data_IF_728036656385
#
_entry.id   IF_728036656385
#
_cell.length_a   1.000
_cell.length_b   1.000
_cell.length_c   1.000
_cell.angle_alpha   90.00
_cell.angle_beta   90.00
_cell.angle_gamma   90.00
#
_symmetry.space_group_name_H-M   'P 1'
#
loop_
_entity.id
_entity.type
_entity.pdbx_description
1 polymer ?
#
# COMPACT_ATOMS: atom_id res chain seq x y z
N UNK A 1 21.35 -50.40 51.56
CA UNK A 1 21.99 -49.04 51.03
C UNK A 1 20.83 -48.21 49.55
N UNK A 2 20.38 -46.91 50.52
CA UNK A 2 19.41 -46.56 49.60
C UNK A 2 18.33 -47.64 48.83
N UNK A 3 16.66 -47.60 48.94
CA UNK A 3 16.17 -46.45 48.96
C UNK A 3 14.65 -46.27 48.78
N UNK A 4 14.13 -44.79 49.15
CA UNK A 4 12.88 -44.59 49.46
C UNK A 4 11.90 -44.36 50.74
N UNK A 5 11.74 -43.48 51.01
CA UNK A 5 10.77 -43.27 51.75
C UNK A 5 10.08 -41.67 51.40
N UNK A 6 9.00 -42.16 50.69
CA UNK A 6 7.76 -41.30 49.72
C UNK A 6 7.37 -40.54 51.37
N UNK A 7 7.62 -39.32 51.72
CA UNK A 7 6.74 -38.55 53.20
C UNK A 7 5.47 -38.28 52.58
N UNK A 8 4.56 -39.08 52.65
CA UNK A 8 3.21 -38.95 52.72
C UNK A 8 3.08 -37.49 53.62
N UNK A 9 2.96 -36.50 52.99
CA UNK A 9 2.55 -34.98 53.30
C UNK A 9 0.71 -35.20 53.48
N UNK A 10 0.32 -35.65 54.86
CA UNK A 10 -1.36 -35.94 54.86
C UNK A 10 -1.82 -34.32 54.96
N UNK A 11 -2.45 -34.14 53.72
CA UNK A 11 -3.47 -32.99 52.92
C UNK A 11 -4.40 -32.70 53.96
N UNK A 12 -4.53 -32.79 55.40
CA UNK A 12 -5.66 -32.34 56.14
C UNK A 12 -5.38 -31.62 57.04
N UNK A 13 -4.07 -30.78 56.46
CA UNK A 13 -3.82 -29.37 57.11
C UNK A 13 -3.57 -28.13 56.29
N UNK A 14 -4.13 -27.72 55.13
CA UNK A 14 -4.05 -26.62 54.61
C UNK A 14 -5.26 -26.16 54.73
N UNK A 15 -6.00 -24.82 54.99
CA UNK A 15 -6.91 -23.84 55.32
C UNK A 15 -7.47 -24.14 53.98
N UNK A 16 -8.88 -24.06 53.71
CA UNK A 16 -9.48 -24.42 52.88
C UNK A 16 -9.33 -22.91 51.44
N UNK A 17 -9.20 -22.14 52.19
CA UNK A 17 -8.39 -20.28 51.47
C UNK A 17 -7.22 -20.71 50.75
N UNK A 18 -6.37 -21.48 51.18
CA UNK A 18 -5.26 -21.42 50.54
C UNK A 18 -5.31 -22.29 48.60
N UNK A 19 -6.14 -23.14 49.03
CA UNK A 19 -6.21 -23.82 47.81
C UNK A 19 -7.38 -23.36 46.99
N UNK A 20 -8.39 -22.74 47.37
CA UNK A 20 -9.17 -21.63 46.42
C UNK A 20 -8.30 -20.28 46.02
N UNK A 21 -7.25 -19.74 47.05
CA UNK A 21 -6.16 -18.74 45.97
C UNK A 21 -5.40 -19.54 45.17
N UNK A 22 -4.88 -21.19 45.07
CA UNK A 22 -4.20 -21.38 44.01
C UNK A 22 -5.20 -21.77 42.96
N UNK A 23 -6.70 -22.11 43.31
CA UNK A 23 -7.77 -22.68 42.26
C UNK A 23 -7.86 -20.97 41.73
N UNK A 24 -8.16 -19.86 42.39
CA UNK A 24 -8.49 -18.48 41.52
C UNK A 24 -6.86 -18.08 40.92
N UNK A 25 -5.74 -18.02 41.26
CA UNK A 25 -4.35 -17.67 40.51
C UNK A 25 -4.90 -18.60 39.29
N UNK A 26 -4.89 -19.89 38.80
CA UNK A 26 -5.24 -21.19 38.08
C UNK A 26 -6.35 -20.34 37.19
N UNK A 27 -7.37 -20.25 37.57
CA UNK A 27 -8.21 -19.46 37.05
C UNK A 27 -8.12 -18.64 36.42
N UNK A 28 -7.52 -17.68 36.74
CA UNK A 28 -6.78 -16.15 36.39
C UNK A 28 -5.78 -15.97 35.24
N UNK A 29 -5.51 -17.05 35.14
CA UNK A 29 -4.52 -17.47 33.84
C UNK A 29 -5.49 -17.49 32.43
N UNK A 30 -6.77 -16.67 32.07
CA UNK A 30 -7.05 -16.22 30.98
C UNK A 30 -6.04 -15.72 30.49
N UNK A 31 -6.03 -16.16 28.65
CA UNK A 31 -4.87 -16.06 27.76
C UNK A 31 -5.37 -14.65 27.27
N UNK A 32 -4.44 -13.75 28.33
CA UNK A 32 -3.72 -12.31 27.37
C UNK A 32 -3.27 -12.93 26.39
N UNK A 33 -3.82 -13.35 25.15
CA UNK A 33 -3.83 -12.81 23.81
C UNK A 33 -3.70 -11.62 23.48
N UNK A 34 -2.80 -10.48 23.62
CA UNK A 34 -2.33 -9.77 23.00
C UNK A 34 -2.45 -9.89 21.93
N UNK A 35 -3.51 -9.95 20.56
CA UNK A 35 -3.32 -10.14 19.14
C UNK A 35 -2.27 -9.03 19.20
N UNK A 36 -1.17 -9.34 19.51
CA UNK A 36 0.59 -8.69 18.23
C UNK A 36 -0.36 -8.62 17.01
N UNK A 37 -0.54 -7.49 16.54
CA UNK A 37 -1.07 -7.26 15.23
C UNK A 37 0.04 -7.37 14.15
N UNK A 38 0.29 -8.60 13.89
CA UNK A 38 1.38 -9.12 12.86
C UNK A 38 0.94 -8.59 11.78
N UNK A 39 1.31 -7.10 11.44
CA UNK A 39 1.55 -6.45 10.81
C UNK A 39 2.69 -7.10 9.30
N UNK A 40 1.79 -8.28 8.68
CA UNK A 40 1.83 -8.66 7.59
C UNK A 40 2.70 -7.64 6.59
N UNK A 41 4.26 -8.10 6.95
CA UNK A 41 5.18 -7.44 6.20
C UNK A 41 4.84 -7.40 4.59
N UNK A 42 4.25 -6.17 4.03
CA UNK A 42 4.22 -5.96 2.76
C UNK A 42 5.12 -6.29 1.81
N UNK A 43 4.80 -7.17 0.39
CA UNK A 43 5.97 -6.95 -0.27
C UNK A 43 6.00 -6.14 -0.96
N UNK A 44 7.31 -5.73 -1.66
CA UNK A 44 7.58 -4.71 -2.79
C UNK A 44 8.35 -5.18 -3.66
N UNK A 45 7.80 -5.24 -5.16
CA UNK A 45 9.15 -5.58 -5.95
C UNK A 45 9.77 -4.31 -6.37
N UNK A 46 11.01 -4.42 -6.26
CA UNK A 46 12.04 -3.32 -6.21
C UNK A 46 12.68 -4.11 -7.37
N UNK A 47 13.20 -2.67 -8.54
CA UNK A 47 14.28 -2.75 -9.34
C UNK A 47 15.32 -1.43 -9.29
N UNK A 48 16.52 -1.72 -9.03
CA UNK A 48 17.58 -0.66 -8.96
C UNK A 48 17.65 0.45 -9.59
N UNK A 49 18.22 1.53 -9.59
CA UNK A 49 18.66 2.44 -10.52
C UNK A 49 18.89 3.56 -10.12
N UNK A 50 19.42 4.82 -11.02
CA UNK A 50 20.05 5.83 -10.53
C UNK A 50 18.65 6.45 -10.09
N UNK A 51 17.29 6.56 -10.78
CA UNK A 51 16.58 7.03 -10.39
C UNK A 51 15.10 5.67 -10.23
N UNK A 52 14.25 6.28 -9.23
CA UNK A 52 13.59 6.06 -9.02
C UNK A 52 12.01 5.89 -8.84
N UNK A 53 11.41 5.34 -9.95
CA UNK A 53 9.66 5.60 -10.17
C UNK A 53 9.04 4.74 -9.01
N UNK A 54 8.31 5.27 -8.52
CA UNK A 54 7.28 3.98 -7.87
C UNK A 54 5.76 4.32 -8.50
N UNK A 55 5.44 3.00 -8.37
CA UNK A 55 3.95 2.17 -8.74
C UNK A 55 3.24 1.91 -7.79
N UNK A 56 1.81 2.24 -8.21
CA UNK A 56 0.66 1.47 -7.23
C UNK A 56 -0.45 0.74 -8.10
N UNK A 57 0.04 -0.89 -8.27
CA UNK A 57 -0.32 -1.94 -8.96
C UNK A 57 -2.01 -2.42 -7.89
N UNK A 58 -2.89 -2.60 -8.63
CA UNK A 58 -3.82 -3.51 -7.99
C UNK A 58 -3.80 -4.88 -8.08
N UNK A 59 -2.38 -5.40 -7.44
CA UNK A 59 -1.80 -6.91 -7.45
C UNK A 59 -2.94 -8.01 -6.67
N UNK A 60 -3.52 -7.35 -5.77
CA UNK A 60 -4.64 -8.05 -5.10
C UNK A 60 -6.28 -7.29 -5.29
N UNK A 61 -6.91 -7.96 -4.89
CA UNK A 61 -8.59 -7.42 -4.92
C UNK A 61 -8.60 -6.73 -3.05
N UNK A 62 -9.72 -6.17 -3.20
CA UNK A 62 -10.06 -4.82 -2.13
C UNK A 62 -10.15 -5.87 -0.96
N UNK A 63 -9.81 -5.17 0.09
CA UNK A 63 -10.49 -6.22 1.47
C UNK A 63 -12.29 -6.73 1.41
N UNK A 64 -11.92 -7.59 1.92
CA UNK A 64 -13.51 -7.94 2.52
C UNK A 64 -14.27 -6.92 3.63
N UNK A 65 -15.44 -6.35 3.98
CA UNK A 65 -15.97 -5.21 4.71
C UNK A 65 -15.60 -6.10 5.93
N UNK A 66 -15.69 -7.61 6.17
CA UNK A 66 -15.25 -7.53 8.06
C UNK A 66 -13.97 -7.41 8.16
N UNK A 67 -12.90 -7.75 6.93
CA UNK A 67 -11.00 -7.27 6.83
C UNK A 67 -10.75 -6.52 6.63
N UNK A 68 -11.47 -4.93 6.43
CA UNK A 68 -10.79 -3.92 6.17
C UNK A 68 -10.14 -3.21 7.34
N UNK A 69 -10.33 -3.49 8.53
CA UNK A 69 -9.77 -2.81 9.35
C UNK A 69 -8.43 -3.86 9.54
N UNK A 70 -8.20 -5.09 8.72
CA UNK A 70 -6.92 -5.98 9.33
C UNK A 70 -5.92 -5.21 7.68
N UNK A 71 -6.67 -4.75 7.18
CA UNK A 71 -6.36 -4.00 5.59
C UNK A 71 -5.76 -5.27 4.65
N UNK A 72 -6.00 -7.03 4.80
CA UNK A 72 -5.80 -7.88 3.94
C UNK A 72 -6.89 -7.67 2.99
N UNK A 73 -6.23 -7.65 2.49
CA UNK A 73 -6.21 -8.07 0.74
C UNK A 73 -6.66 -9.37 0.26
N UNK A 74 -7.25 -9.15 -0.57
CA UNK A 74 -8.22 -10.83 -1.27
C UNK A 74 -6.97 -11.29 -1.85
N UNK A 75 -7.77 -11.89 -3.17
CA UNK A 75 -7.03 -12.73 -4.35
C UNK A 75 -6.39 -12.07 -5.21
N UNK A 76 -4.83 -12.56 -5.64
CA UNK A 76 -4.54 -11.53 -6.54
C UNK A 76 -5.10 -11.33 -7.73
N UNK A 77 -5.11 -10.50 -8.31
CA UNK A 77 -5.88 -9.74 -9.94
C UNK A 77 -4.49 -10.33 -10.83
N UNK A 78 -4.84 -10.92 -11.63
CA UNK A 78 -3.63 -11.70 -12.77
C UNK A 78 -3.53 -10.16 -13.97
N UNK A 79 -4.91 -9.76 -14.52
CA UNK A 79 -4.75 -8.43 -15.32
C UNK A 79 -4.26 -7.11 -14.87
N UNK A 80 -4.86 -6.88 -13.63
CA UNK A 80 -4.90 -5.74 -13.31
C UNK A 80 -3.53 -5.23 -12.48
N UNK A 81 -3.22 -6.58 -11.90
CA UNK A 81 -1.79 -6.90 -11.33
C UNK A 81 -0.76 -7.21 -11.98
N UNK A 82 -0.22 -8.36 -11.79
CA UNK A 82 0.41 -9.08 -12.16
C UNK A 82 0.71 -8.71 -13.72
N UNK A 83 0.02 -8.87 -14.58
CA UNK A 83 0.24 -7.96 -15.61
C UNK A 83 1.01 -6.59 -15.92
N UNK A 84 0.59 -5.76 -15.04
CA UNK A 84 0.78 -4.33 -15.09
C UNK A 84 2.54 -4.41 -14.32
N UNK A 85 2.63 -5.10 -13.14
CA UNK A 85 3.83 -5.06 -12.22
C UNK A 85 4.85 -5.40 -13.54
N UNK A 86 4.97 -6.54 -14.36
CA UNK A 86 5.54 -7.09 -15.52
C UNK A 86 6.18 -6.39 -16.75
N UNK A 87 4.92 -5.58 -17.04
CA UNK A 87 4.71 -4.50 -17.71
C UNK A 87 5.92 -3.41 -17.50
N UNK A 88 5.37 -2.86 -16.12
CA UNK A 88 6.46 -1.64 -15.96
C UNK A 88 7.52 -2.90 -15.82
N UNK A 89 8.34 -3.43 -15.04
CA UNK A 89 9.25 -3.93 -14.84
C UNK A 89 10.18 -4.20 -16.55
N UNK A 90 9.87 -4.95 -17.69
CA UNK A 90 9.78 -5.00 -18.99
C UNK A 90 10.10 -3.62 -19.47
N UNK A 91 9.05 -2.60 -19.16
CA UNK A 91 9.03 -1.51 -19.76
C UNK A 91 10.65 -0.64 -19.58
N UNK A 92 10.97 -0.75 -18.36
CA UNK A 92 11.90 0.18 -17.69
C UNK A 92 13.11 -0.70 -18.10
N UNK A 93 13.45 -1.74 -18.36
CA UNK A 93 14.68 -2.70 -19.31
C UNK A 93 14.57 -2.10 -20.51
N UNK A 94 13.56 -2.08 -21.33
CA UNK A 94 13.53 -1.49 -22.98
C UNK A 94 13.80 0.07 -22.74
N UNK A 95 13.53 0.83 -21.24
CA UNK A 95 13.95 1.93 -21.57
C UNK A 95 15.16 2.16 -21.25
N UNK A 96 16.33 1.67 -20.51
CA UNK A 96 16.98 1.85 -19.91
C UNK A 96 18.05 0.49 -21.07
N UNK A 97 17.90 0.15 -22.13
CA UNK A 97 18.17 -0.48 -23.21
C UNK A 97 18.51 0.56 -24.55
N UNK A 98 17.64 1.81 -24.77
CA UNK A 98 17.50 2.65 -25.74
C UNK A 98 18.53 3.83 -25.23
N UNK A 99 19.30 3.79 -26.42
CA UNK A 99 20.26 5.08 -25.92
C UNK A 99 19.91 6.45 -26.80
N UNK A 100 18.63 6.27 -27.35
CA UNK A 100 18.47 7.22 -27.32
C UNK A 100 17.58 8.40 -26.34
N UNK A 101 17.04 7.56 -25.23
CA UNK A 101 16.83 7.88 -24.29
C UNK A 101 16.99 7.71 -22.80
N UNK A 102 17.20 8.69 -22.07
CA UNK A 102 18.32 8.55 -21.34
C UNK A 102 19.37 7.87 -20.86
N UNK A 103 19.98 8.18 -21.76
CA UNK A 103 21.68 8.16 -21.97
C UNK A 103 22.09 7.95 -20.59
N UNK A 104 22.79 7.21 -20.29
CA UNK A 104 23.97 7.05 -18.99
C UNK A 104 22.90 7.54 -17.50
N UNK A 105 21.83 7.18 -18.18
CA UNK A 105 20.41 7.10 -16.59
C UNK A 105 20.20 5.91 -16.40
N UNK A 106 19.76 5.33 -15.35
CA UNK A 106 19.37 3.84 -15.31
C UNK A 106 18.17 4.27 -14.53
N UNK A 107 17.10 3.75 -14.90
CA UNK A 107 15.90 3.99 -14.66
C UNK A 107 15.54 2.80 -13.38
N UNK A 108 14.94 2.89 -12.08
CA UNK A 108 14.92 2.05 -11.35
C UNK A 108 13.24 2.24 -11.27
N UNK A 109 12.49 1.35 -10.08
CA UNK A 109 11.41 1.45 -9.45
C UNK A 109 11.17 0.55 -8.62
N UNK A 110 9.85 1.41 -7.19
CA UNK A 110 9.59 0.32 -6.57
C UNK A 110 8.20 0.33 -6.97
N UNK A 111 7.54 -1.05 -7.02
CA UNK A 111 5.74 -1.54 -7.02
C UNK A 111 5.79 -1.88 -5.66
N UNK A 112 4.42 -1.33 -5.60
CA UNK A 112 3.77 -1.29 -4.36
C UNK A 112 2.12 -1.68 -4.88
N UNK A 113 1.55 -2.77 -4.01
CA UNK A 113 0.43 -3.35 -3.51
C UNK A 113 -0.75 -2.12 -3.34
N UNK A 114 -1.43 -1.26 -4.02
CA UNK A 114 -2.96 -0.56 -3.64
C UNK A 114 -3.95 -0.82 -3.30
N UNK A 115 -4.37 -2.63 -3.41
CA UNK A 115 -5.40 -3.14 -3.49
C UNK A 115 -6.89 -2.85 -3.96
N UNK A 116 -6.59 -2.19 -4.68
CA UNK A 116 -8.05 -0.97 -5.08
C UNK A 116 -8.89 -0.24 -4.25
N UNK A 117 -7.50 -0.04 -2.94
CA UNK A 117 -8.54 0.26 -1.83
C UNK A 117 -7.39 1.82 -1.30
N UNK A 118 -8.54 2.35 -0.22
CA UNK A 118 -7.55 4.10 -0.32
C UNK A 118 -6.70 4.08 0.80
N UNK A 119 -6.94 3.08 2.10
CA UNK A 119 -6.56 3.12 2.95
C UNK A 119 -4.92 2.15 2.72
N UNK A 120 -5.03 1.35 1.98
CA UNK A 120 -3.90 0.28 1.67
C UNK A 120 -3.00 0.89 0.44
N UNK A 121 -3.54 1.59 -0.33
CA UNK A 121 -3.05 2.83 -1.30
C UNK A 121 -1.55 3.95 -0.50
N UNK A 122 -2.89 4.72 0.85
CA UNK A 122 -2.34 5.80 1.67
C UNK A 122 -1.40 5.05 2.52
N UNK A 123 -1.15 4.16 2.58
CA UNK A 123 0.21 3.27 3.56
C UNK A 123 1.03 3.10 2.72
N UNK A 124 0.90 2.34 1.78
CA UNK A 124 2.32 2.55 0.47
C UNK A 124 2.55 3.65 0.00
N UNK A 125 1.52 4.58 0.16
CA UNK A 125 2.42 6.15 -0.34
C UNK A 125 2.69 6.56 0.83
N UNK A 126 3.00 6.43 2.20
CA UNK A 126 3.13 7.04 3.20
C UNK A 126 4.65 6.02 2.84
N UNK A 127 4.89 4.95 2.31
CA UNK A 127 6.10 4.41 2.41
C UNK A 127 6.96 4.59 1.56
N UNK A 128 6.64 5.20 0.60
CA UNK A 128 7.38 5.77 -0.72
C UNK A 128 8.45 7.76 0.01
N UNK A 129 7.48 8.33 0.84
CA UNK A 129 7.99 9.32 1.24
C UNK A 129 8.69 8.92 2.44
N UNK A 130 8.44 8.22 3.19
CA UNK A 130 9.75 7.72 4.31
C UNK A 130 10.86 7.76 3.76
N UNK A 131 10.83 6.69 2.72
CA UNK A 131 12.13 7.06 2.30
C UNK A 131 12.94 7.69 1.11
N UNK A 132 11.81 8.74 0.97
CA UNK A 132 12.26 9.89 0.57
C UNK A 132 13.14 10.97 1.64
N UNK A 133 12.56 11.06 2.47
CA UNK A 133 12.90 11.92 3.70
C UNK A 133 14.38 11.34 3.98
N UNK A 134 14.55 10.08 4.67
CA UNK A 134 15.78 9.79 5.07
C UNK A 134 17.10 9.65 4.07
N UNK A 135 16.15 9.81 2.66
CA UNK A 135 17.52 10.34 2.00
C UNK A 135 17.99 11.77 1.95
N UNK A 136 17.06 12.47 1.81
CA UNK A 136 17.27 13.80 2.28
C UNK A 136 18.44 14.43 4.00
N UNK A 137 18.12 13.40 4.99
CA UNK A 137 18.58 13.58 5.73
C UNK A 137 19.86 12.82 6.12
N UNK A 138 20.47 11.99 5.11
CA UNK A 138 21.72 11.32 5.19
C UNK A 138 22.86 12.41 4.15
N UNK A 139 22.16 13.05 3.53
CA UNK A 139 23.25 14.36 3.00
C UNK A 139 23.28 15.32 3.87
N UNK A 140 22.29 15.59 5.09
CA UNK A 140 23.03 16.26 6.25
C UNK A 140 23.57 15.79 7.41
N UNK A 141 24.39 14.88 7.04
CA UNK A 141 25.55 13.56 8.07
C UNK A 141 24.58 13.41 9.28
N UNK A 142 23.47 13.42 9.31
CA UNK A 142 22.56 13.25 10.84
C UNK A 142 21.90 11.74 11.09
N UNK A 143 22.52 10.38 10.75
CA UNK A 143 22.25 9.16 11.18
C UNK A 143 23.33 8.62 11.94
N UNK A 144 24.05 8.80 12.85
CA UNK A 144 24.85 7.52 13.94
C UNK A 144 23.87 7.20 14.32
N UNK A 145 23.48 5.96 14.34
CA UNK A 145 22.75 5.12 15.43
C UNK A 145 23.78 4.80 16.69
N UNK A 146 23.54 4.90 18.02
CA UNK A 146 24.29 5.42 19.38
C UNK A 146 24.40 3.60 19.30
N UNK A 147 24.23 2.89 18.58
CA UNK A 147 25.01 1.66 19.15
C UNK A 147 25.66 1.22 17.41
N UNK A 148 26.80 0.64 17.78
CA UNK A 148 28.09 0.46 16.78
C UNK A 148 27.36 -0.77 15.72
N UNK A 149 26.28 -1.46 15.59
CA UNK A 149 25.66 -2.07 14.80
C UNK A 149 25.68 -0.93 13.59
N UNK A 150 26.90 -1.39 12.32
CA UNK A 150 26.39 -0.69 10.95
C UNK A 150 25.74 -1.85 10.42
N UNK A 151 24.21 -1.71 10.74
CA UNK A 151 23.07 -2.03 9.79
C UNK A 151 23.30 -1.39 8.35
N UNK A 152 24.03 -2.00 7.14
CA UNK A 152 23.95 -0.68 6.21
C UNK A 152 22.94 -0.73 5.78
N UNK A 153 21.85 -0.08 6.08
CA UNK A 153 21.21 1.24 5.51
C UNK A 153 21.77 1.29 4.17
N UNK A 154 21.30 1.17 3.47
CA UNK A 154 21.51 1.90 2.04
C UNK A 154 20.52 2.67 2.19
N UNK A 155 20.21 4.18 2.15
CA UNK A 155 19.83 4.58 2.12
C UNK A 155 18.88 4.77 0.70
N UNK A 156 17.39 4.36 0.97
CA UNK A 156 16.83 4.22 -0.61
C UNK A 156 16.67 5.69 -1.37
N UNK A 157 16.95 5.58 -2.68
CA UNK A 157 16.57 6.45 -3.16
C UNK A 157 15.30 7.41 -3.23
N UNK A 158 15.08 8.47 -3.38
CA UNK A 158 14.03 9.33 -3.13
C UNK A 158 12.83 8.61 -4.31
N UNK A 159 11.64 8.37 -4.02
CA UNK A 159 10.75 8.09 -5.50
C UNK A 159 10.24 9.69 -6.11
N UNK A 160 10.91 10.01 -7.25
CA UNK A 160 10.64 10.57 -8.27
C UNK A 160 9.61 11.18 -8.62
N UNK A 161 8.41 9.92 -8.75
CA UNK A 161 7.29 10.14 -9.40
C UNK A 161 6.71 8.62 -9.46
N UNK A 162 4.96 8.84 -9.41
CA UNK A 162 4.56 7.46 -8.90
C UNK A 162 3.96 7.40 -9.69
N UNK A 163 3.18 6.18 -10.41
CA UNK A 163 2.58 5.82 -11.30
C UNK A 163 1.32 5.11 -10.71
N UNK A 164 -0.08 5.30 -11.30
CA UNK A 164 -1.18 4.88 -11.12
C UNK A 164 -1.82 5.41 -9.72
N UNK A 165 -2.83 5.48 -8.68
CA UNK A 165 -3.19 4.01 -9.11
C UNK A 165 -4.36 3.98 -9.89
N UNK A 166 -5.08 2.79 -9.84
CA UNK A 166 -6.22 2.85 -10.96
C UNK A 166 -7.73 3.17 -10.48
N UNK A 167 -8.06 3.20 -9.49
CA UNK A 167 -9.16 3.82 -9.52
C UNK A 167 -9.23 5.73 -8.98
N UNK A 168 -10.36 5.86 -9.89
CA UNK A 168 -9.94 7.99 -9.28
C UNK A 168 -10.42 7.92 -7.68
N UNK A 169 -11.17 7.36 -7.08
CA UNK A 169 -11.46 7.60 -5.88
C UNK A 169 -10.07 7.30 -5.10
N UNK A 170 -9.20 6.11 -5.24
CA UNK A 170 -7.81 5.85 -4.33
C UNK A 170 -7.04 6.64 -4.94
N UNK A 171 -7.27 7.29 -6.00
CA UNK A 171 -6.00 8.14 -6.73
C UNK A 171 -6.16 9.81 -5.98
N UNK A 172 -7.41 10.15 -5.75
CA UNK A 172 -7.46 11.10 -5.74
C UNK A 172 -6.83 11.49 -3.58
N UNK A 173 -6.73 10.31 -2.80
CA UNK A 173 -6.66 10.14 -1.34
C UNK A 173 -5.08 10.21 -1.71
N UNK A 174 -4.24 9.04 -2.86
CA UNK A 174 -3.32 9.14 -2.76
C UNK A 174 -2.21 10.41 -3.22
N UNK A 175 -3.38 11.53 -4.48
CA UNK A 175 -2.52 12.68 -4.75
C UNK A 175 -2.92 14.02 -3.48
N UNK A 176 -3.81 13.88 -2.54
CA UNK A 176 -3.61 14.71 -1.88
C UNK A 176 -2.78 14.51 -0.72
N UNK A 177 -1.84 13.25 -0.43
CA UNK A 177 -0.88 13.16 0.15
C UNK A 177 0.93 13.53 -0.90
N UNK A 178 1.09 13.13 -1.71
CA UNK A 178 1.42 12.93 -2.55
C UNK A 178 1.83 14.52 -3.05
N UNK A 179 1.21 14.94 -3.36
CA UNK A 179 1.06 16.82 -3.71
C UNK A 179 1.87 17.76 -2.53
N UNK A 180 1.67 17.26 -1.00
CA UNK A 180 2.25 17.99 -0.24
C UNK A 180 3.96 17.42 -0.38
N UNK A 181 4.72 17.00 -0.42
CA UNK A 181 6.00 16.57 -1.11
C UNK A 181 6.33 16.21 -2.68
N UNK A 182 5.80 17.80 -3.55
CA UNK A 182 5.75 17.72 -4.69
C UNK A 182 6.14 16.41 -5.62
N UNK A 183 5.56 15.70 -5.09
CA UNK A 183 5.73 14.03 -5.70
C UNK A 183 4.39 14.40 -7.06
N UNK A 184 5.19 14.17 -8.17
CA UNK A 184 3.92 13.87 -9.64
C UNK A 184 3.72 12.76 -9.65
N UNK A 185 2.05 12.90 -9.82
CA UNK A 185 1.31 11.00 -10.11
C UNK A 185 0.50 11.42 -11.43
N UNK A 186 1.74 10.17 -11.63
CA UNK A 186 0.43 9.85 -13.56
C UNK A 186 -0.29 8.66 -13.59
N UNK A 187 -1.77 8.78 -13.10
CA UNK A 187 -2.07 7.62 -13.70
C UNK A 187 -2.96 7.13 -15.01
N UNK A 188 -3.43 5.97 -14.94
CA UNK A 188 -3.20 5.44 -16.08
C UNK A 188 -4.98 5.06 -16.79
N UNK A 189 -5.24 4.78 -15.26
CA UNK A 189 -7.09 4.56 -15.34
C UNK A 189 -8.14 5.44 -14.42
N UNK A 190 -7.55 6.45 -14.16
CA UNK A 190 -8.16 7.19 -12.92
C UNK A 190 -9.29 8.58 -14.24
N UNK A 191 -10.22 8.28 -14.40
CA UNK A 191 -11.12 9.07 -15.77
C UNK A 191 -11.65 9.82 -14.45
N UNK A 192 -11.93 10.44 -13.50
CA UNK A 192 -13.04 11.11 -12.83
C UNK A 192 -12.47 12.41 -13.49
N UNK A 193 -13.71 13.46 -13.35
CA UNK A 193 -13.81 14.88 -14.11
C UNK A 193 -13.25 15.49 -13.55
N UNK A 194 -13.28 15.54 -11.54
CA UNK A 194 -12.43 16.03 -10.38
C UNK A 194 -11.20 16.08 -10.27
N UNK A 195 -10.43 15.23 -10.55
CA UNK A 195 -8.92 14.87 -10.75
C UNK A 195 -8.23 15.99 -12.25
N UNK A 196 -9.19 16.54 -12.61
CA UNK A 196 -8.90 17.70 -13.54
C UNK A 196 -8.42 19.17 -13.31
N UNK A 197 -8.83 19.48 -12.22
CA UNK A 197 -9.04 20.58 -11.33
C UNK A 197 -7.29 20.59 -11.01
N UNK A 198 -6.40 21.70 -11.73
CA UNK A 198 -4.98 21.82 -11.04
C UNK A 198 -5.10 22.57 -10.18
N UNK A 199 -5.82 23.43 -9.85
CA UNK A 199 -6.00 24.12 -8.41
C UNK A 199 -6.23 23.29 -7.31
N UNK A 200 -6.85 21.90 -7.40
CA UNK A 200 -6.98 21.24 -6.05
C UNK A 200 -6.03 20.02 -6.40
N UNK A 201 -5.45 19.66 -7.59
CA UNK A 201 -4.69 18.30 -8.15
C UNK A 201 -3.56 18.89 -8.81
N UNK A 202 -2.71 20.11 -8.02
CA UNK A 202 -1.67 20.34 -8.81
C UNK A 202 -0.46 19.39 -10.04
N UNK A 203 -0.45 18.23 -9.01
CA UNK A 203 0.41 17.26 -9.02
C UNK A 203 0.02 16.27 -9.95
N UNK A 204 -1.28 16.14 -10.51
CA UNK A 204 -1.43 14.73 -10.80
C UNK A 204 -1.74 15.05 -12.40
N UNK A 205 -1.53 14.10 -13.07
CA UNK A 205 -1.42 13.91 -14.73
C UNK A 205 -2.37 12.19 -15.08
N UNK A 206 -2.37 12.45 -16.64
CA UNK A 206 -3.44 10.99 -16.96
C UNK A 206 -2.80 10.81 -18.13
N UNK A 207 -2.54 10.03 -18.74
CA UNK A 207 -2.91 9.61 -20.19
C UNK A 207 -3.89 9.33 -20.50
N UNK A 208 -5.14 8.80 -19.89
CA UNK A 208 -6.49 8.68 -20.51
C UNK A 208 -7.18 10.08 -20.23
N UNK A 209 -8.53 10.21 -21.42
CA UNK A 209 -9.45 11.11 -21.14
C UNK A 209 -10.50 11.08 -20.06
N UNK A 210 -11.24 12.14 -20.01
CA UNK A 210 -11.31 12.11 -18.93
C UNK A 210 -12.99 11.77 -19.33
N UNK A 211 -13.99 11.09 -18.00
CA UNK A 211 -15.55 10.96 -18.25
C UNK A 211 -16.00 12.05 -18.86
N UNK A 212 -15.96 13.49 -19.17
CA UNK A 212 -16.55 14.31 -19.26
C UNK A 212 -16.78 14.06 -21.09
N UNK A 213 -15.36 13.41 -21.61
CA UNK A 213 -15.28 13.11 -23.12
C UNK A 213 -16.56 12.15 -23.40
N UNK A 214 -16.19 11.08 -22.50
CA UNK A 214 -17.17 9.71 -22.49
C UNK A 214 -18.23 10.00 -22.47
N UNK A 215 -18.84 10.85 -21.54
CA UNK A 215 -20.05 11.05 -21.18
C UNK A 215 -20.91 12.14 -22.57
N UNK A 216 -19.85 13.15 -23.11
CA UNK A 216 -20.16 13.59 -24.22
C UNK A 216 -20.10 13.01 -25.45
N UNK A 217 -19.68 11.64 -25.54
CA UNK A 217 -19.87 10.78 -26.82
C UNK A 217 -21.60 9.77 -26.39
N UNK A 218 -21.51 10.02 -25.54
CA UNK A 218 -22.68 8.84 -25.13
C UNK A 218 -23.56 10.31 -25.41
N UNK A 219 -23.83 11.33 -25.30
CA UNK A 219 -24.94 12.11 -25.21
C UNK A 219 -24.86 12.39 -26.75
N UNK A 220 -23.97 12.34 -28.02
CA UNK A 220 -23.86 12.55 -29.31
C UNK A 220 -24.24 11.30 -30.11
N UNK A 221 -24.40 9.94 -29.05
CA UNK A 221 -24.91 8.64 -29.38
C UNK A 221 -26.20 9.02 -29.74
N UNK A 222 -26.55 9.66 -28.43
CA UNK A 222 -28.47 9.28 -28.12
C UNK A 222 -28.80 10.58 -29.11
N UNK A 223 -28.30 11.71 -29.53
CA UNK A 223 -28.61 12.73 -30.43
C UNK A 223 -28.49 12.47 -32.25
N UNK A 224 -27.30 11.32 -32.38
CA UNK A 224 -27.62 10.55 -33.60
C UNK A 224 -28.64 9.67 -33.84
N UNK A 225 -29.07 9.14 -32.71
CA UNK A 225 -30.02 8.23 -32.70
C UNK A 225 -31.84 8.01 -32.27
N UNK A 226 -32.09 10.11 -32.13
CA UNK A 226 -32.70 10.71 -32.18
C UNK A 226 -34.04 10.03 -30.48
N UNK A 227 -32.82 9.47 -29.64
CA UNK A 227 -33.71 8.90 -28.62
C UNK A 227 -33.54 10.26 -27.63
N UNK A 228 -35.34 10.51 -27.30
CA UNK A 228 -35.91 11.51 -26.48
C UNK A 228 -36.01 11.03 -25.02
N UNK A 229 -36.20 9.98 -24.78
CA UNK A 229 -36.81 9.36 -23.24
C UNK A 229 -35.78 8.33 -22.90
N UNK A 230 -34.50 8.29 -21.85
CA UNK A 230 -34.09 7.48 -21.42
C UNK A 230 -33.55 7.50 -20.00
N UNK A 231 -33.26 6.09 -19.83
CA UNK A 231 -32.55 5.87 -18.37
C UNK A 231 -31.66 5.38 -18.34
N UNK A 232 -30.96 6.54 -17.30
CA UNK A 232 -29.29 5.81 -16.43
C UNK A 232 -29.38 5.25 -15.26
N UNK A 233 -28.44 4.39 -15.46
CA UNK A 233 -27.67 3.95 -14.25
C UNK A 233 -26.28 4.10 -13.74
N UNK A 234 -25.51 4.76 -12.49
CA UNK A 234 -24.59 4.51 -12.44
C UNK A 234 -24.03 3.69 -11.40
N UNK A 235 -22.37 3.34 -11.13
CA UNK A 235 -22.17 3.10 -9.74
C UNK A 235 -21.88 3.69 -8.44
N UNK A 236 -22.05 3.65 -7.73
CA UNK A 236 -21.74 4.70 -6.74
C UNK A 236 -20.23 4.90 -5.87
N UNK A 237 -19.81 5.97 -6.34
CA UNK A 237 -18.25 6.23 -6.20
C UNK A 237 -17.99 7.06 -7.26
N UNK A 238 -17.08 7.32 -7.10
CA UNK A 238 -16.07 8.07 -8.34
C UNK A 238 -15.12 6.82 -9.01
N UNK A 239 -15.38 6.77 -9.90
CA UNK A 239 -14.55 5.63 -11.15
C UNK A 239 -13.18 5.83 -10.92
#
# INVERSE_FOLDING_TARGET
NFPHHAVFISLNSFPKMVLLLILSVLLLKENVRGSAQSSERRVVAHMPGDIIIGALFSVHHQPTVDKVHERKCGAVREQYGIQRVEAMLHTLERINSDPTLLPNITLGCEIRDSCWHSAVALEQSIEFIRDSLISSEEEEGLVRCVDGSSSSFRSKKPIVGVIGPGSSSVAIQVQNLLQLFNIPQIAYSATSMDLSDKTLFKYFMRVVPSDAQQARAMVDIVKRYNWTYVSAVHTEGES
#
